data_IF_872799935156
#
_entry.id   IF_872799935156
#
_cell.length_a   1.000
_cell.length_b   1.000
_cell.length_c   1.000
_cell.angle_alpha   90.00
_cell.angle_beta   90.00
_cell.angle_gamma   90.00
#
_symmetry.space_group_name_H-M   'P 1'
#
loop_
_entity.id
_entity.type
_entity.pdbx_description
1 polymer ?
#
# COMPACT_ATOMS: atom_id res chain seq x y z
N UNK A 1 -2.87 -14.11 9.11
CA UNK A 1 -3.03 -13.29 10.29
C UNK A 1 -3.28 -12.22 9.87
N UNK A 2 -3.74 -11.69 11.02
CA UNK A 2 -3.92 -10.13 11.49
C UNK A 2 -3.18 -9.54 12.40
N UNK A 3 -3.07 -8.03 12.25
CA UNK A 3 -2.04 -7.37 12.58
C UNK A 3 -2.78 -5.79 12.83
N UNK A 4 -3.43 -5.51 14.46
CA UNK A 4 -4.13 -4.11 14.55
C UNK A 4 -3.67 -3.66 16.11
N UNK A 5 -3.24 -2.61 16.09
CA UNK A 5 -2.86 -2.24 17.69
C UNK A 5 -4.59 -2.14 18.63
N UNK A 6 -5.78 -2.63 17.68
CA UNK A 6 -6.80 -2.10 18.33
C UNK A 6 -7.29 -1.14 19.24
N UNK A 7 -6.49 0.35 18.27
CA UNK A 7 -6.85 1.76 18.91
C UNK A 7 -8.35 2.73 18.41
N UNK A 8 -8.52 1.77 17.46
CA UNK A 8 -9.58 2.44 17.19
C UNK A 8 -11.31 1.35 17.34
N UNK A 9 -11.08 0.25 17.48
CA UNK A 9 -11.71 -0.62 17.55
C UNK A 9 -12.37 -1.29 19.07
N UNK A 10 -12.71 -1.38 19.51
CA UNK A 10 -12.80 -1.64 21.70
C UNK A 10 -13.05 -3.63 21.17
N UNK A 11 -13.46 -4.05 19.76
CA UNK A 11 -13.48 -5.47 20.34
C UNK A 11 -12.33 -5.69 18.60
N UNK A 12 -11.65 -5.30 18.71
CA UNK A 12 -10.57 -6.07 17.91
C UNK A 12 -10.28 -7.48 18.15
N UNK A 13 -10.22 -8.45 16.99
CA UNK A 13 -10.47 -9.71 16.92
C UNK A 13 -8.66 -10.55 16.35
N UNK A 14 -7.90 -9.06 15.98
CA UNK A 14 -6.60 -9.31 15.12
C UNK A 14 -5.64 -10.28 16.56
N UNK A 15 -5.53 -11.30 15.26
CA UNK A 15 -3.89 -12.21 16.05
C UNK A 15 -2.98 -11.43 16.75
N UNK A 16 -2.12 -10.51 16.16
CA UNK A 16 -1.63 -9.77 17.23
C UNK A 16 -2.33 -8.29 17.22
N UNK A 17 -2.55 -8.04 18.61
CA UNK A 17 -2.54 -6.39 18.91
C UNK A 17 -0.61 -5.75 19.05
N UNK A 18 -0.62 -5.51 18.07
CA UNK A 18 0.55 -4.94 17.43
C UNK A 18 0.38 -3.69 16.82
N UNK A 19 1.71 -2.89 16.63
CA UNK A 19 1.82 -2.14 15.34
C UNK A 19 2.25 -2.76 14.48
N UNK A 20 2.18 -2.34 12.83
CA UNK A 20 2.89 -3.22 12.27
C UNK A 20 4.53 -3.07 12.58
N UNK A 21 5.10 -2.27 12.61
CA UNK A 21 6.62 -1.84 13.25
C UNK A 21 6.81 -3.27 14.75
N UNK A 22 5.67 -2.94 15.44
CA UNK A 22 6.57 -3.74 16.61
C UNK A 22 6.19 -5.18 16.45
N UNK A 23 5.25 -5.55 14.94
CA UNK A 23 4.98 -6.76 14.27
C UNK A 23 6.58 -6.99 14.43
N UNK A 24 6.64 -6.21 13.16
CA UNK A 24 7.92 -6.66 11.68
C UNK A 24 9.43 -6.70 13.41
N UNK A 25 9.25 -6.27 13.77
CA UNK A 25 10.58 -6.29 14.68
C UNK A 25 10.47 -7.66 15.87
N UNK A 26 9.41 -8.22 16.50
CA UNK A 26 8.89 -8.98 17.06
C UNK A 26 9.13 -10.38 15.93
N UNK A 27 8.85 -10.49 14.84
CA UNK A 27 9.21 -11.48 13.70
C UNK A 27 10.68 -11.31 13.31
N UNK A 28 11.41 -10.62 13.07
CA UNK A 28 12.74 -10.51 12.80
C UNK A 28 13.79 -11.10 14.20
N UNK A 29 12.75 -10.70 15.02
CA UNK A 29 13.47 -11.24 16.35
C UNK A 29 13.05 -12.73 16.56
N UNK A 30 12.10 -13.86 16.21
CA UNK A 30 11.87 -14.95 16.28
C UNK A 30 11.01 -14.79 17.22
N UNK A 31 10.36 -13.61 17.67
CA UNK A 31 9.44 -14.29 19.19
C UNK A 31 7.56 -14.54 18.93
N UNK A 32 7.57 -14.21 17.44
CA UNK A 32 6.01 -14.01 17.27
C UNK A 32 5.43 -15.72 16.55
N UNK A 33 6.64 -15.57 14.96
CA UNK A 33 6.54 -16.62 14.08
C UNK A 33 8.04 -16.52 14.12
N UNK A 34 7.81 -17.79 13.34
CA UNK A 34 9.89 -17.99 13.01
C UNK A 34 9.95 -17.07 12.26
N UNK A 35 11.42 -16.26 12.49
CA UNK A 35 11.99 -15.58 11.71
C UNK A 35 12.11 -15.91 10.17
N UNK A 36 12.53 -17.01 9.81
CA UNK A 36 12.33 -17.45 8.59
C UNK A 36 10.88 -17.83 7.57
N UNK A 37 9.60 -17.35 8.09
CA UNK A 37 8.75 -17.03 7.85
C UNK A 37 8.53 -16.37 6.49
N UNK A 38 7.67 -16.53 5.62
CA UNK A 38 7.36 -15.66 4.31
C UNK A 38 6.19 -15.96 3.89
N UNK A 39 5.51 -14.90 3.37
CA UNK A 39 4.28 -14.84 3.23
C UNK A 39 4.13 -14.54 1.58
N UNK A 40 3.05 -15.36 1.33
CA UNK A 40 2.68 -15.30 0.09
C UNK A 40 1.49 -13.68 -0.59
N UNK A 41 0.97 -13.44 -0.04
CA UNK A 41 0.28 -12.35 0.46
C UNK A 41 0.46 -11.42 1.37
N UNK A 42 0.82 -10.01 1.79
CA UNK A 42 0.96 -9.19 2.36
C UNK A 42 0.19 -7.83 1.88
N UNK A 43 -1.40 -8.09 3.10
CA UNK A 43 -1.98 -7.30 2.47
C UNK A 43 -1.97 -5.77 3.57
N UNK A 44 -1.55 -4.54 3.12
CA UNK A 44 -0.94 -3.19 3.90
C UNK A 44 -2.65 -2.31 3.82
N UNK A 45 -3.11 -2.12 4.72
CA UNK A 45 -4.56 -1.41 5.03
C UNK A 45 -4.54 -0.72 6.52
N UNK A 46 -3.40 0.03 6.81
CA UNK A 46 -3.25 0.23 8.32
C UNK A 46 -3.67 1.99 8.14
N UNK A 47 -2.34 2.75 8.71
CA UNK A 47 -2.44 4.23 9.01
C UNK A 47 -2.26 4.67 7.49
N UNK A 48 -3.25 5.77 6.98
CA UNK A 48 -2.91 5.73 5.64
C UNK A 48 -1.75 7.13 5.45
N UNK A 49 -0.70 6.78 6.45
CA UNK A 49 -0.23 7.85 6.05
C UNK A 49 1.58 7.41 4.99
N UNK A 50 1.74 7.96 4.42
CA UNK A 50 2.61 7.61 3.12
C UNK A 50 3.88 6.99 4.39
N UNK A 51 4.57 7.88 5.09
CA UNK A 51 5.92 7.36 5.88
C UNK A 51 5.33 5.74 6.59
N UNK A 52 4.09 5.73 7.13
CA UNK A 52 3.98 4.92 7.82
C UNK A 52 3.63 3.34 7.11
N UNK A 53 3.37 3.90 5.40
CA UNK A 53 2.80 2.79 4.42
C UNK A 53 4.41 2.62 3.86
N UNK A 54 4.98 3.09 3.90
CA UNK A 54 6.50 3.56 3.17
C UNK A 54 7.58 2.27 3.70
N UNK A 55 7.41 2.24 5.61
CA UNK A 55 8.04 1.81 6.18
C UNK A 55 7.11 0.08 6.28
N UNK A 56 6.14 -0.09 5.94
CA UNK A 56 5.00 -1.21 6.01
C UNK A 56 5.60 -2.12 4.99
N UNK A 57 5.54 -1.27 3.63
CA UNK A 57 6.40 -1.91 2.48
C UNK A 57 7.82 -2.20 2.36
N UNK A 58 8.33 -2.05 2.92
CA UNK A 58 9.77 -2.13 3.85
C UNK A 58 9.53 -3.36 4.16
N UNK A 59 9.38 -3.50 5.32
CA UNK A 59 9.03 -4.49 5.83
C UNK A 59 8.56 -5.68 5.32
N UNK A 60 7.07 -5.69 4.35
CA UNK A 60 6.82 -6.50 4.08
C UNK A 60 7.63 -7.32 2.86
N UNK A 61 8.30 -6.64 1.90
CA UNK A 61 9.26 -7.20 0.71
C UNK A 61 10.45 -7.73 1.71
N UNK A 62 10.52 -7.76 3.12
CA UNK A 62 11.20 -8.55 3.73
C UNK A 62 11.14 -9.73 3.85
N UNK A 63 9.25 -9.78 4.26
CA UNK A 63 9.29 -11.06 4.46
C UNK A 63 8.22 -11.26 3.26
N UNK A 64 7.99 -11.13 2.30
CA UNK A 64 7.94 -12.13 1.24
C UNK A 64 8.51 -12.48 0.65
N UNK A 65 7.59 -13.82 -0.10
CA UNK A 65 8.08 -15.09 -0.90
C UNK A 65 8.47 -14.30 -2.12
N UNK A 66 9.35 -14.76 -3.22
CA UNK A 66 9.70 -14.42 -4.16
C UNK A 66 8.94 -14.49 -5.21
N UNK A 67 7.71 -14.92 -5.63
CA UNK A 67 6.63 -15.03 -6.32
C UNK A 67 5.39 -14.50 -5.32
N UNK A 68 5.52 -13.38 -4.64
CA UNK A 68 4.37 -13.41 -3.67
C UNK A 68 4.66 -11.86 -3.69
N UNK A 69 2.96 -11.47 -3.26
CA UNK A 69 2.38 -9.84 -3.30
C UNK A 69 2.59 -9.06 -2.57
N UNK A 70 2.78 -7.94 -2.88
CA UNK A 70 2.48 -6.89 -1.03
C UNK A 70 1.03 -6.05 -2.05
N UNK A 71 -0.09 -5.97 -1.29
CA UNK A 71 -1.30 -5.39 -1.95
C UNK A 71 -1.50 -4.48 -1.17
N UNK A 72 -1.66 -3.13 -1.63
CA UNK A 72 -2.30 -1.97 -0.55
C UNK A 72 -3.62 -1.47 -1.21
N UNK A 73 -4.40 -0.80 -0.23
CA UNK A 73 -5.81 -0.29 0.02
C UNK A 73 -5.20 1.19 -0.42
N UNK A 74 -6.12 2.16 -0.92
CA UNK A 74 -6.16 2.97 -0.82
C UNK A 74 -5.05 4.11 -2.31
N UNK A 75 -4.95 3.26 -3.07
CA UNK A 75 -3.52 4.08 -4.17
C UNK A 75 -3.91 5.25 -5.12
N UNK A 76 -5.66 4.97 -5.39
CA UNK A 76 -6.41 5.85 -6.28
C UNK A 76 -7.06 6.94 -5.44
N UNK A 77 -6.97 7.82 -4.63
CA UNK A 77 -7.76 8.38 -4.42
C UNK A 77 -8.43 9.88 -5.71
N UNK A 78 -9.88 9.73 -5.06
CA UNK A 78 -10.68 10.10 -6.17
C UNK A 78 -10.66 11.93 -6.28
N UNK A 79 -10.20 12.22 -5.04
CA UNK A 79 -9.91 13.74 -5.02
C UNK A 79 -9.20 14.25 -4.56
N UNK A 80 -8.15 15.44 -4.00
CA UNK A 80 -7.11 15.58 -3.42
C UNK A 80 -7.71 16.53 -1.85
N UNK A 81 -9.19 15.88 -1.89
CA UNK A 81 -9.91 15.94 -0.80
C UNK A 81 -9.71 14.59 0.00
N UNK A 82 -10.23 13.29 -1.15
CA UNK A 82 -9.34 11.96 -0.57
C UNK A 82 -8.08 12.11 0.16
N UNK A 83 -6.86 12.04 -0.83
CA UNK A 83 -5.76 12.58 -0.44
C UNK A 83 -5.04 13.29 0.42
N UNK A 84 -5.90 14.33 1.41
CA UNK A 84 -5.52 14.60 1.95
C UNK A 84 -4.64 14.12 3.72
N UNK A 85 -3.58 14.55 4.07
CA UNK A 85 -2.77 14.02 5.50
C UNK A 85 -3.71 13.81 6.50
N UNK A 86 -4.67 14.93 6.86
CA UNK A 86 -5.51 15.05 8.13
C UNK A 86 -6.29 13.85 8.27
N UNK A 87 -6.87 13.29 8.99
CA UNK A 87 -8.28 12.56 8.79
C UNK A 87 -9.38 13.42 8.97
N UNK A 88 -8.99 14.52 10.38
CA UNK A 88 -10.28 15.40 10.97
C UNK A 88 -10.66 15.76 10.20
N UNK A 89 -11.06 16.17 9.05
CA UNK A 89 -11.76 17.31 7.80
C UNK A 89 -13.15 16.73 7.67
N UNK A 90 -14.08 16.25 8.73
CA UNK A 90 -14.93 15.91 8.58
C UNK A 90 -16.36 16.56 7.62
N UNK A 91 -15.92 17.54 7.19
CA UNK A 91 -16.73 19.02 6.69
C UNK A 91 -16.15 19.06 5.25
N UNK A 92 -15.25 18.36 4.41
CA UNK A 92 -14.75 18.42 3.28
C UNK A 92 -15.62 17.44 2.58
N UNK A 93 -15.83 17.76 1.08
CA UNK A 93 -16.61 17.31 -0.33
C UNK A 93 -16.20 15.92 0.11
N UNK A 94 -14.97 15.27 0.57
CA UNK A 94 -15.01 13.99 0.67
C UNK A 94 -15.93 13.10 1.64
N UNK A 95 -17.21 13.81 2.43
CA UNK A 95 -17.87 13.53 3.14
C UNK A 95 -17.45 12.43 4.13
N UNK A 96 -16.28 12.87 4.71
CA UNK A 96 -15.38 11.96 5.69
C UNK A 96 -14.32 10.97 4.93
N UNK A 97 -14.70 10.27 3.93
CA UNK A 97 -14.08 9.66 3.05
C UNK A 97 -12.37 9.96 2.83
N UNK A 98 -11.55 9.06 3.31
CA UNK A 98 -9.87 9.13 3.81
C UNK A 98 -8.83 7.96 2.70
N UNK A 99 -8.72 8.49 1.71
CA UNK A 99 -7.60 7.71 1.32
C UNK A 99 -6.15 8.05 1.95
N UNK A 100 -6.41 9.24 2.34
CA UNK A 100 -4.71 9.85 3.07
C UNK A 100 -3.58 9.78 2.32
N UNK A 101 -2.63 9.57 2.25
CA UNK A 101 -1.24 9.89 1.38
C UNK A 101 -0.49 8.42 0.93
N UNK A 102 -1.27 7.56 1.01
CA UNK A 102 -0.94 6.23 0.50
C UNK A 102 -0.47 6.21 -1.11
N UNK A 103 -1.07 6.86 -1.56
CA UNK A 103 -0.72 6.80 -3.14
C UNK A 103 0.89 7.33 -3.15
N UNK A 104 1.19 8.06 -2.10
CA UNK A 104 2.51 8.34 -2.30
C UNK A 104 3.82 8.14 -2.10
N UNK A 105 3.12 6.89 -1.00
CA UNK A 105 4.42 5.14 -1.09
C UNK A 105 4.19 4.93 -1.99
N UNK A 106 3.04 4.38 -2.38
CA UNK A 106 2.58 3.46 -3.79
C UNK A 106 3.27 3.73 -4.99
N UNK A 107 3.80 5.36 -5.54
CA UNK A 107 4.07 5.94 -6.41
C UNK A 107 5.90 5.83 -6.51
N UNK A 108 6.22 6.09 -4.57
CA UNK A 108 7.42 5.95 -5.09
C UNK A 108 8.07 4.82 -5.13
N UNK A 109 7.38 3.37 -4.54
CA UNK A 109 7.56 2.39 -5.51
C UNK A 109 7.40 2.02 -6.77
N UNK A 110 6.81 2.83 -7.23
CA UNK A 110 6.53 2.45 -8.91
C UNK A 110 7.60 2.99 -9.91
N UNK A 111 8.91 3.88 -8.72
CA UNK A 111 10.09 4.04 -9.66
C UNK A 111 11.19 3.11 -9.48
N UNK A 112 10.79 2.05 -8.63
CA UNK A 112 11.69 1.67 -7.86
C UNK A 112 12.06 0.07 -9.44
N UNK A 113 12.96 -0.01 -9.77
CA UNK A 113 13.95 -0.66 -11.04
C UNK A 113 13.65 -2.26 -10.82
N UNK A 114 13.63 -2.39 -9.36
CA UNK A 114 14.02 -4.12 -8.98
C UNK A 114 12.42 -4.50 -8.72
N UNK A 115 11.68 -3.64 -9.08
CA UNK A 115 9.96 -4.13 -8.56
C UNK A 115 9.32 -3.98 -9.71
N UNK A 116 8.30 -4.45 -9.86
CA UNK A 116 7.50 -4.56 -10.60
C UNK A 116 5.54 -4.67 -9.80
N UNK A 117 4.62 -3.65 -10.40
CA UNK A 117 3.91 -3.01 -10.08
C UNK A 117 2.60 -1.96 -10.72
N UNK A 118 1.10 -2.62 -10.64
CA UNK A 118 0.29 -1.64 -10.69
C UNK A 118 -0.90 -1.59 -10.10
N UNK A 119 -1.72 -1.15 -10.49
CA UNK A 119 -2.98 -0.28 -9.44
C UNK A 119 -4.04 -1.18 -10.05
N UNK A 120 -5.41 -2.01 -9.72
CA UNK A 120 -6.02 -2.15 -10.09
C UNK A 120 -7.04 -1.38 -9.82
N UNK A 121 -7.94 -1.00 -10.59
CA UNK A 121 -8.93 0.33 -10.80
C UNK A 121 -10.52 -0.14 -10.89
N UNK A 122 -10.05 -0.13 -9.16
CA UNK A 122 -11.14 -0.66 -8.10
C UNK A 122 -11.04 -0.31 -6.35
N UNK A 123 -12.19 0.13 -5.93
CA UNK A 123 -12.27 0.55 -4.50
C UNK A 123 -11.32 1.34 -4.19
N UNK A 124 -11.20 2.37 -4.80
CA UNK A 124 -10.08 3.64 -4.74
C UNK A 124 -8.83 3.35 -5.07
N UNK A 125 -8.22 1.93 -5.26
CA UNK A 125 -7.15 2.00 -5.95
C UNK A 125 -6.68 0.70 -5.25
N UNK A 126 -6.30 -0.99 -6.16
CA UNK A 126 -5.71 -1.42 -4.96
C UNK A 126 -4.85 -1.87 -5.80
N UNK A 127 -3.32 -1.21 -5.15
CA UNK A 127 -1.53 -1.38 -5.40
C UNK A 127 -1.17 -2.73 -5.35
N UNK A 128 -0.22 -3.32 -6.57
CA UNK A 128 0.24 -4.77 -6.05
C UNK A 128 1.35 -4.53 -6.67
N UNK A 129 2.27 -4.71 -5.75
CA UNK A 129 3.90 -4.76 -6.03
C UNK A 129 4.32 -6.42 -5.93
N UNK A 130 5.25 -6.81 -6.74
CA UNK A 130 5.80 -7.74 -6.75
C UNK A 130 7.74 -7.80 -7.02
N UNK A 131 8.25 -8.62 -6.56
CA UNK A 131 10.09 -8.52 -6.88
C UNK A 131 10.05 -9.55 -8.71
N UNK A 132 9.18 -10.55 -8.18
CA UNK A 132 9.63 -11.01 -9.86
C UNK A 132 8.55 -11.64 -10.51
N UNK A 133 7.14 -11.04 -10.36
CA UNK A 133 6.43 -11.28 -11.35
C UNK A 133 5.82 -10.15 -11.79
N UNK A 134 6.23 -10.42 -13.02
CA UNK A 134 5.74 -8.52 -14.20
C UNK A 134 4.62 -8.59 -14.13
N UNK A 135 4.13 -7.74 -13.36
CA UNK A 135 2.80 -7.06 -13.66
C UNK A 135 2.84 -5.66 -14.31
N UNK A 136 4.30 -5.28 -14.49
CA UNK A 136 3.90 -3.49 -14.83
C UNK A 136 5.76 -3.20 -14.78
N UNK A 137 5.99 -2.58 -15.61
CA UNK A 137 7.60 -1.89 -15.30
C UNK A 137 7.29 -0.58 -14.48
N UNK A 138 8.82 -0.41 -14.30
CA UNK A 138 9.16 0.95 -13.58
C UNK A 138 8.72 2.34 -14.24
N UNK A 139 8.22 3.02 -13.42
CA UNK A 139 8.01 4.03 -14.42
C UNK A 139 9.27 5.50 -14.46
N UNK A 140 9.53 6.00 -15.19
CA UNK A 140 10.42 7.35 -15.46
C UNK A 140 9.96 8.67 -15.12
N UNK A 141 8.87 8.47 -14.94
CA UNK A 141 8.26 10.19 -14.58
C UNK A 141 8.12 10.04 -13.28
N UNK A 142 8.80 10.95 -12.62
CA UNK A 142 8.92 11.40 -11.36
C UNK A 142 8.32 13.15 -11.30
N UNK A 143 7.04 12.83 -10.36
CA UNK A 143 6.97 14.00 -9.23
C UNK A 143 7.52 13.85 -8.51
N UNK A 144 8.60 14.52 -7.70
CA UNK A 144 9.21 14.27 -6.22
C UNK A 144 8.56 15.37 -5.42
N UNK A 145 7.44 16.24 -5.79
CA UNK A 145 7.00 16.51 -4.98
C UNK A 145 5.76 16.37 -4.50
N UNK A 146 5.28 15.22 -5.15
CA UNK A 146 4.09 14.55 -4.93
C UNK A 146 2.86 15.40 -5.44
N UNK A 147 2.45 16.41 -6.06
CA UNK A 147 1.59 17.43 -5.75
C UNK A 147 0.43 16.41 -6.77
N UNK A 148 -0.82 16.82 -5.99
CA UNK A 148 -2.10 15.76 -6.40
C UNK A 148 -2.61 16.26 -7.70
N UNK A 149 -2.37 17.92 -8.34
CA UNK A 149 -2.70 18.39 -9.50
C UNK A 149 -2.08 17.46 -10.72
N UNK A 150 -0.82 17.38 -10.60
CA UNK A 150 0.34 16.79 -11.31
C UNK A 150 -0.03 14.89 -11.53
N UNK A 151 -0.50 14.32 -10.02
CA UNK A 151 -0.86 13.15 -10.01
C UNK A 151 -2.14 12.77 -10.57
N UNK A 152 -3.24 13.56 -10.61
CA UNK A 152 -4.86 13.42 -11.21
C UNK A 152 -4.06 13.78 -12.63
N UNK A 153 -3.64 14.65 -13.37
CA UNK A 153 -3.67 14.58 -14.62
C UNK A 153 -2.52 13.31 -15.17
N UNK A 154 -1.73 12.75 -14.75
CA UNK A 154 -1.22 11.74 -15.42
C UNK A 154 -1.01 10.07 -14.42
N UNK A 155 -2.40 10.34 -13.68
CA UNK A 155 -2.62 8.47 -12.79
C UNK A 155 -2.81 7.58 -13.19
N UNK A 156 -2.92 7.65 -14.42
CA UNK A 156 -3.13 6.05 -15.03
C UNK A 156 -2.15 5.96 -15.32
N UNK A 157 -0.88 6.61 -15.70
CA UNK A 157 0.53 6.09 -16.23
C UNK A 157 1.11 6.36 -14.96
N UNK A 158 1.20 6.85 -13.98
CA UNK A 158 1.62 7.05 -12.65
C UNK A 158 1.60 5.64 -11.93
N UNK A 159 0.32 5.46 -11.83
CA UNK A 159 -0.27 4.62 -11.18
C UNK A 159 -0.16 2.93 -12.15
N UNK A 160 0.50 2.46 -13.39
CA UNK A 160 -0.15 1.71 -14.13
C UNK A 160 -1.26 1.54 -13.88
N UNK A 161 -2.20 1.86 -14.00
CA UNK A 161 -3.67 1.70 -13.94
C UNK A 161 -4.23 0.56 -14.58
N UNK A 162 -4.91 -0.25 -14.47
CA UNK A 162 -5.44 -1.32 -15.24
C UNK A 162 -7.23 -1.99 -14.75
N UNK A 163 -7.66 -2.87 -15.42
CA UNK A 163 -8.76 -3.58 -14.60
C UNK A 163 -8.56 -4.58 -14.19
N UNK A 164 -8.85 -5.56 -13.44
CA UNK A 164 -8.80 -6.60 -12.71
C UNK A 164 -8.92 -7.81 -13.49
N UNK A 165 -9.65 -7.68 -14.89
CA UNK A 165 -9.40 -8.68 -15.88
C UNK A 165 -7.99 -8.35 -16.58
N UNK A 166 -7.20 -7.21 -16.63
CA UNK A 166 -6.10 -7.18 -17.07
C UNK A 166 -4.97 -8.10 -16.05
N UNK A 167 -5.18 -7.46 -14.97
CA UNK A 167 -4.01 -8.21 -13.86
C UNK A 167 -4.39 -9.76 -14.02
N UNK A 168 -5.65 -10.53 -13.92
CA UNK A 168 -5.67 -11.60 -13.89
C UNK A 168 -4.59 -12.24 -14.71
N UNK A 169 -4.64 -11.94 -16.08
CA UNK A 169 -3.94 -12.41 -16.82
C UNK A 169 -2.12 -12.61 -16.65
N UNK A 170 -1.80 -11.40 -15.57
CA UNK A 170 -0.38 -11.74 -15.35
C UNK A 170 -0.56 -13.47 -14.38
N UNK A 171 -1.13 -13.98 -13.89
CA UNK A 171 -1.22 -14.87 -13.00
C UNK A 171 -1.20 -16.15 -13.94
#
# INVERSE_FOLDING_TARGET
YSVDPGLEVKTNKADFKLTSDEFFKQLRAGKILSKDCRFDVIFIDGLHLAEQVDRDIDNALNFLKDDGFVVLHDCNPPTEWHARETYSFYSSPADGAWNGTVWKAFLKRRFEKSLYSCCIDTDWGVGIISKNINIGSPTNQVNPFFEYKEFNKYRKEYLNLISFEDFIKFL
#
